data_IF_649842684305
#
_entry.id   IF_649842684305
#
_cell.length_a   1.000
_cell.length_b   1.000
_cell.length_c   1.000
_cell.angle_alpha   90.00
_cell.angle_beta   90.00
_cell.angle_gamma   90.00
#
_symmetry.space_group_name_H-M   'P 1'
#
loop_
_entity.id
_entity.type
_entity.pdbx_description
1 polymer ?
#
# COMPACT_ATOMS: atom_id res chain seq x y z
N UNK A 1 -17.16 -14.59 -62.12
CA UNK A 1 -17.85 -14.72 -61.02
C UNK A 1 -17.72 -13.96 -60.14
N UNK A 2 -17.86 -12.63 -59.70
CA UNK A 2 -17.07 -12.17 -58.51
C UNK A 2 -18.15 -12.71 -57.15
N UNK A 3 -17.63 -12.96 -56.05
CA UNK A 3 -18.37 -12.97 -55.24
C UNK A 3 -18.09 -12.29 -54.11
N UNK A 4 -18.81 -10.96 -53.77
CA UNK A 4 -18.71 -10.10 -52.51
C UNK A 4 -19.28 -11.14 -51.37
N UNK A 5 -18.54 -10.82 -50.62
CA UNK A 5 -18.56 -11.16 -49.57
C UNK A 5 -18.97 -9.85 -48.63
N UNK A 6 -19.96 -9.89 -47.93
CA UNK A 6 -20.70 -9.03 -47.10
C UNK A 6 -19.71 -8.71 -46.35
N UNK A 7 -19.41 -7.23 -46.26
CA UNK A 7 -18.14 -6.39 -45.25
C UNK A 7 -19.22 -6.24 -44.06
N UNK A 8 -18.74 -7.07 -42.97
CA UNK A 8 -19.13 -7.61 -41.60
C UNK A 8 -18.65 -5.98 -41.21
N UNK A 9 -20.22 -5.12 -40.88
CA UNK A 9 -19.27 -3.69 -39.79
C UNK A 9 -19.26 -4.48 -38.48
N UNK A 10 -18.34 -4.85 -37.82
CA UNK A 10 -17.66 -5.10 -36.67
C UNK A 10 -17.52 -4.09 -35.64
N UNK A 11 -16.97 -3.74 -36.00
CA UNK A 11 -16.40 -1.94 -35.71
C UNK A 11 -16.99 -0.92 -35.00
N UNK A 12 -17.90 -1.20 -34.23
CA UNK A 12 -18.69 -0.47 -33.35
C UNK A 12 -18.52 -0.49 -31.90
N UNK A 13 -18.44 -2.10 -31.95
CA UNK A 13 -18.28 -2.81 -30.33
C UNK A 13 -17.54 -2.48 -29.21
N UNK A 14 -15.96 -2.21 -30.34
CA UNK A 14 -14.74 -2.35 -29.39
C UNK A 14 -14.75 -1.00 -29.16
N UNK A 15 -14.72 0.45 -29.93
CA UNK A 15 -14.69 1.77 -29.42
C UNK A 15 -15.49 2.07 -28.34
N UNK A 16 -16.78 1.41 -28.10
CA UNK A 16 -17.83 1.53 -26.58
C UNK A 16 -17.60 1.49 -25.18
N UNK A 17 -16.20 0.28 -25.41
CA UNK A 17 -15.61 -0.36 -24.31
C UNK A 17 -14.47 0.65 -23.98
N UNK A 18 -13.89 1.56 -24.74
CA UNK A 18 -12.69 2.32 -24.14
C UNK A 18 -13.51 3.34 -23.35
N UNK A 19 -14.40 4.03 -23.83
CA UNK A 19 -14.81 5.04 -22.69
C UNK A 19 -15.49 4.38 -21.58
N UNK A 20 -16.12 3.07 -21.24
CA UNK A 20 -16.43 2.52 -20.08
C UNK A 20 -14.78 2.22 -19.63
N UNK A 21 -13.97 1.77 -19.84
CA UNK A 21 -13.11 1.08 -18.83
C UNK A 21 -11.72 2.16 -18.64
N UNK A 22 -12.09 3.64 -19.30
CA UNK A 22 -11.17 4.57 -18.51
C UNK A 22 -11.90 4.94 -17.04
N UNK A 23 -13.05 5.58 -16.81
CA UNK A 23 -13.61 5.88 -15.29
C UNK A 23 -13.24 4.13 -14.38
N UNK A 24 -13.56 2.54 -15.04
CA UNK A 24 -13.46 1.57 -14.11
C UNK A 24 -11.74 1.26 -13.56
N UNK A 25 -10.91 1.78 -14.30
CA UNK A 25 -9.46 1.79 -14.49
C UNK A 25 -8.70 2.76 -13.36
N UNK A 26 -9.75 4.14 -13.28
CA UNK A 26 -9.54 5.11 -12.55
C UNK A 26 -9.70 4.83 -11.29
N UNK A 27 -10.96 4.54 -10.78
CA UNK A 27 -11.62 3.62 -9.96
C UNK A 27 -10.72 2.69 -8.92
N UNK A 28 -10.42 1.83 -9.67
CA UNK A 28 -9.95 0.28 -9.39
C UNK A 28 -8.21 1.14 -9.02
N UNK A 29 -7.56 1.83 -9.65
CA UNK A 29 -6.27 2.28 -9.24
C UNK A 29 -6.41 3.14 -8.44
N UNK A 30 -7.49 4.22 -7.67
CA UNK A 30 -7.46 4.79 -6.56
C UNK A 30 -7.95 3.77 -5.65
N UNK A 31 -8.78 3.33 -5.70
CA UNK A 31 -9.19 2.45 -4.28
C UNK A 31 -7.99 1.47 -4.22
N UNK A 32 -7.32 0.94 -4.74
CA UNK A 32 -6.11 0.17 -4.61
C UNK A 32 -4.79 1.22 -3.96
N UNK A 33 -4.34 2.81 -4.62
CA UNK A 33 -3.95 3.70 -3.59
C UNK A 33 -4.30 3.96 -2.58
N UNK A 34 -5.71 4.34 -1.83
CA UNK A 34 -6.49 4.51 -1.15
C UNK A 34 -5.98 3.24 0.10
N UNK A 35 -6.25 1.90 -0.11
CA UNK A 35 -5.81 1.03 0.39
C UNK A 35 -4.63 1.01 0.69
N UNK A 36 -3.37 1.52 0.04
CA UNK A 36 -2.04 0.98 0.26
C UNK A 36 -1.66 2.77 1.15
N UNK A 37 -2.24 3.66 1.07
CA UNK A 37 -1.75 4.87 1.85
C UNK A 37 -2.32 4.62 3.33
N UNK A 38 -3.61 4.46 3.21
CA UNK A 38 -4.49 3.64 4.30
C UNK A 38 -4.05 3.30 5.55
N UNK A 39 -3.59 2.02 4.75
CA UNK A 39 -2.62 0.71 5.49
C UNK A 39 -0.76 1.36 6.00
N UNK A 40 -0.11 1.99 4.89
CA UNK A 40 0.73 3.16 5.36
C UNK A 40 0.42 4.32 6.68
N UNK A 41 -0.42 4.56 6.69
CA UNK A 41 -0.45 5.36 7.44
C UNK A 41 -1.16 4.68 9.15
N UNK A 42 -1.60 3.70 8.81
CA UNK A 42 -1.89 2.53 9.71
C UNK A 42 -0.86 2.24 10.48
N UNK A 43 0.67 1.50 9.68
CA UNK A 43 1.28 1.21 10.63
C UNK A 43 2.37 2.24 10.53
N UNK A 44 2.25 3.35 10.19
CA UNK A 44 3.21 4.44 10.89
C UNK A 44 2.80 5.12 12.58
N UNK A 45 1.10 5.20 12.31
CA UNK A 45 0.59 5.42 13.65
C UNK A 45 0.66 4.32 14.55
N UNK A 46 0.87 2.83 14.07
CA UNK A 46 1.11 1.80 15.56
C UNK A 46 2.67 1.72 15.68
N UNK A 47 3.45 2.34 14.78
CA UNK A 47 5.34 2.85 14.83
C UNK A 47 5.12 3.65 15.88
N UNK A 48 4.59 4.39 15.45
CA UNK A 48 4.57 5.80 16.49
C UNK A 48 4.12 5.05 18.07
N UNK A 49 3.04 4.72 18.34
CA UNK A 49 2.57 4.35 20.00
C UNK A 49 3.47 3.12 20.38
N UNK A 50 3.83 2.25 19.49
CA UNK A 50 5.21 1.57 19.94
C UNK A 50 6.82 2.23 20.59
N UNK A 51 6.90 2.93 19.90
CA UNK A 51 8.29 3.99 20.05
C UNK A 51 7.96 4.69 20.99
N UNK A 52 6.70 5.49 21.73
CA UNK A 52 5.97 6.76 22.74
C UNK A 52 6.25 5.61 23.73
N UNK A 53 5.36 3.76 23.69
CA UNK A 53 5.72 3.44 24.65
C UNK A 53 7.10 2.69 24.91
N UNK A 54 7.93 2.23 24.24
CA UNK A 54 9.04 2.01 24.95
C UNK A 54 9.51 3.44 25.24
N UNK A 55 9.72 4.52 24.88
CA UNK A 55 10.11 5.80 25.47
C UNK A 55 9.77 6.15 26.52
N UNK A 56 8.40 5.99 26.87
CA UNK A 56 7.75 5.58 27.88
C UNK A 56 8.34 4.98 29.41
N UNK A 57 8.43 3.79 28.90
CA UNK A 57 8.75 2.46 29.99
C UNK A 57 10.20 2.79 30.42
N UNK A 58 11.47 3.49 29.43
CA UNK A 58 12.87 3.87 29.46
C UNK A 58 12.97 5.45 30.65
N UNK A 59 11.69 6.40 30.52
CA UNK A 59 11.38 6.85 31.37
C UNK A 59 10.72 6.50 33.14
N UNK A 60 10.35 5.04 33.06
CA UNK A 60 9.97 4.68 34.15
C UNK A 60 11.54 4.02 34.23
N UNK A 61 12.21 3.49 33.70
CA UNK A 61 13.61 2.67 34.30
C UNK A 61 14.31 4.27 34.38
N UNK A 62 14.34 5.21 34.05
CA UNK A 62 15.30 6.45 34.83
C UNK A 62 16.42 6.66 34.05
N UNK A 63 15.78 6.27 32.76
CA UNK A 63 16.79 6.46 31.27
C UNK A 63 17.15 7.37 31.56
N UNK A 64 18.62 8.39 30.95
CA UNK A 64 18.56 9.78 30.68
C UNK A 64 17.87 10.01 29.34
N UNK A 65 17.50 11.19 28.79
CA UNK A 65 16.37 11.51 27.87
C UNK A 65 17.14 11.59 26.34
N UNK A 66 18.46 11.31 26.33
CA UNK A 66 18.77 10.57 24.90
C UNK A 66 18.56 9.31 24.63
N UNK A 67 18.96 8.67 25.93
CA UNK A 67 18.16 6.72 25.74
C UNK A 67 17.23 6.76 25.77
N UNK A 68 16.34 7.34 26.56
CA UNK A 68 14.87 7.13 25.71
C UNK A 68 14.53 7.61 24.45
N UNK A 69 15.11 8.47 24.26
CA UNK A 69 14.92 8.79 22.47
C UNK A 69 15.59 7.71 21.81
N UNK A 70 17.02 7.28 21.72
CA UNK A 70 17.05 6.50 21.52
C UNK A 70 16.58 4.77 20.86
N UNK A 71 16.22 4.86 22.48
CA UNK A 71 14.86 3.53 22.51
C UNK A 71 14.25 3.48 21.41
N UNK A 72 12.86 4.32 21.58
CA UNK A 72 12.24 4.99 21.15
C UNK A 72 12.47 4.74 19.55
N UNK A 73 13.35 5.37 19.03
CA UNK A 73 13.77 5.25 17.44
C UNK A 73 13.97 3.89 16.96
N UNK A 74 14.80 3.11 18.20
CA UNK A 74 14.63 1.76 17.77
C UNK A 74 13.67 0.66 17.78
N UNK A 75 12.44 0.93 18.31
CA UNK A 75 11.58 0.36 18.40
C UNK A 75 10.54 0.81 17.17
N UNK A 76 10.81 1.85 16.73
CA UNK A 76 10.32 2.44 15.56
C UNK A 76 10.57 1.60 14.58
N UNK A 77 12.17 1.85 14.27
CA UNK A 77 12.54 1.13 13.08
C UNK A 77 13.13 -0.51 13.35
N UNK A 78 12.45 -0.86 14.53
CA UNK A 78 11.85 -2.64 14.89
C UNK A 78 10.78 -2.87 13.78
N UNK A 79 9.14 -1.93 14.21
CA UNK A 79 8.57 -2.38 13.66
C UNK A 79 8.03 -1.94 12.39
N UNK A 80 8.96 -0.92 11.91
CA UNK A 80 9.13 -0.40 10.12
C UNK A 80 9.90 -1.85 9.32
N UNK A 81 11.07 -2.05 9.94
CA UNK A 81 11.67 -3.27 9.39
C UNK A 81 10.86 -4.81 9.15
N UNK A 82 10.16 -5.07 10.50
CA UNK A 82 8.82 -5.73 10.50
C UNK A 82 8.02 -5.75 9.63
N UNK A 83 7.64 -4.59 9.21
CA UNK A 83 6.15 -4.55 8.14
C UNK A 83 6.83 -4.69 6.89
N UNK A 84 7.93 -4.35 6.67
CA UNK A 84 9.04 -4.19 5.17
C UNK A 84 8.74 -5.98 5.01
N UNK A 85 9.25 -6.63 6.03
CA UNK A 85 9.46 -7.91 5.77
C UNK A 85 8.44 -8.40 5.30
N UNK A 86 7.55 -8.47 6.17
CA UNK A 86 5.88 -9.18 6.02
C UNK A 86 5.57 -8.73 4.95
N UNK A 87 5.73 -7.79 4.04
CA UNK A 87 5.40 -6.94 3.20
C UNK A 87 5.75 -7.89 2.06
N UNK A 88 7.37 -8.14 1.72
CA UNK A 88 8.13 -8.87 1.39
C UNK A 88 8.31 -10.15 0.91
N UNK A 89 7.83 -10.53 2.41
CA UNK A 89 7.18 -12.32 2.56
C UNK A 89 6.28 -12.38 1.53
N UNK A 90 4.72 -11.49 1.84
CA UNK A 90 3.91 -11.62 1.18
C UNK A 90 3.39 -11.63 -0.61
N UNK A 91 4.33 -10.68 0.11
CA UNK A 91 4.66 -10.42 -2.05
C UNK A 91 5.29 -11.87 -2.69
N UNK A 92 6.46 -12.72 -2.12
CA UNK A 92 7.04 -13.43 -2.77
C UNK A 92 5.97 -14.32 -2.42
N UNK A 93 4.80 -14.86 -1.74
CA UNK A 93 4.41 -15.97 -2.00
C UNK A 93 2.71 -15.81 -2.12
N UNK A 94 2.20 -14.69 -2.84
CA UNK A 94 1.06 -14.45 -3.92
C UNK A 94 1.33 -13.88 -5.38
N UNK A 95 2.96 -13.43 -5.70
CA UNK A 95 3.41 -13.59 -6.99
C UNK A 95 4.47 -14.48 -7.71
#
# INVERSE_FOLDING_TARGET
MFILLPVNPGEPRFRDLRPRQHPTVYREIAVTLAVVLLTTAFVTVVALLAAAGAGKLARMDHASYPTALTRAAATFAAVITLAAVVTGTLTALLT
#
